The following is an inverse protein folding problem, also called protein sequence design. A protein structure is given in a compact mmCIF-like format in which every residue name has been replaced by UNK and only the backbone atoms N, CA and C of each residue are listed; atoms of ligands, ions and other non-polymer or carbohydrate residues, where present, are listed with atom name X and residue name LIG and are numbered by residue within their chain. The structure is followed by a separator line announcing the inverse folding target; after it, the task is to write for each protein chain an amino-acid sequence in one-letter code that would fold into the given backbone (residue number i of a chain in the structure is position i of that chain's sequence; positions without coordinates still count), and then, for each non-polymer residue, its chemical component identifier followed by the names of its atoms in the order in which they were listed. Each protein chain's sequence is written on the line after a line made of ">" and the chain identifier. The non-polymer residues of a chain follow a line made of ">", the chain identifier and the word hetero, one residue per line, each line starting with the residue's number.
data_IF_301085264253
#
_entry.id   IF_301085264253
#
_cell.length_a   1.000
_cell.length_b   1.000
_cell.length_c   1.000
_cell.angle_alpha   90.00
_cell.angle_beta   90.00
_cell.angle_gamma   90.00
#
_symmetry.space_group_name_H-M   'P 1'
#
loop_
_entity.id
_entity.type
_entity.pdbx_description
1 polymer ?
#
# COMPACT_ATOMS: atom_id res chain seq x y z
N UNK A 1 34.18 -9.63 -68.62
CA UNK A 1 34.52 -8.76 -67.80
C UNK A 1 33.18 -7.49 -67.40
N UNK A 2 32.68 -7.65 -65.74
CA UNK A 2 32.44 -6.56 -65.34
C UNK A 2 31.26 -6.85 -64.43
N UNK A 3 32.30 -7.67 -62.93
CA UNK A 3 31.27 -7.76 -61.53
C UNK A 3 30.02 -6.95 -61.18
N UNK A 4 30.03 -8.70 -61.21
CA UNK A 4 28.80 -8.85 -59.80
C UNK A 4 29.33 -7.99 -58.39
N UNK A 5 28.05 -7.40 -58.36
CA UNK A 5 28.13 -6.42 -57.17
C UNK A 5 27.34 -7.13 -56.06
N UNK A 6 28.20 -7.37 -54.83
CA UNK A 6 28.09 -7.57 -53.68
C UNK A 6 27.05 -6.64 -53.16
N UNK A 7 26.24 -7.01 -52.20
CA UNK A 7 25.49 -7.82 -51.03
C UNK A 7 25.68 -6.50 -49.88
N UNK A 8 24.47 -6.59 -48.84
CA UNK A 8 23.74 -6.00 -47.96
C UNK A 8 23.97 -4.23 -47.36
N UNK A 9 22.41 -3.89 -47.90
CA UNK A 9 21.84 -2.88 -46.93
C UNK A 9 20.90 -3.60 -45.65
N UNK A 10 21.86 -3.83 -44.44
CA UNK A 10 21.26 -3.26 -43.47
C UNK A 10 20.11 -2.55 -43.38
N UNK A 11 19.29 -3.50 -43.48
CA UNK A 11 18.79 -3.76 -41.31
C UNK A 11 20.16 -3.48 -40.54
N UNK A 12 19.19 -1.87 -40.31
CA UNK A 12 19.25 -1.56 -38.73
C UNK A 12 18.59 0.24 -39.02
N UNK A 13 17.57 0.47 -38.15
CA UNK A 13 17.04 1.65 -37.93
C UNK A 13 15.61 1.61 -37.31
N UNK A 14 15.52 0.52 -36.69
CA UNK A 14 14.47 0.12 -35.65
C UNK A 14 15.08 0.65 -34.46
N UNK A 15 15.95 1.44 -34.19
CA UNK A 15 16.25 2.04 -32.71
C UNK A 15 14.78 2.99 -32.60
N UNK A 16 13.93 2.03 -32.21
CA UNK A 16 12.75 2.31 -31.23
C UNK A 16 13.04 2.27 -29.93
N UNK A 17 13.74 3.78 -29.59
CA UNK A 17 13.82 3.65 -28.00
C UNK A 17 12.71 3.76 -27.17
N UNK A 18 12.55 2.85 -26.85
CA UNK A 18 11.48 2.20 -25.52
C UNK A 18 12.64 2.69 -24.83
N UNK A 19 12.34 3.90 -24.14
CA UNK A 19 13.11 3.76 -22.64
C UNK A 19 12.81 3.11 -21.94
N UNK A 20 13.38 1.92 -21.81
CA UNK A 20 12.95 1.34 -20.96
C UNK A 20 13.68 1.43 -19.58
N UNK A 21 13.00 2.19 -18.51
CA UNK A 21 13.92 2.48 -17.18
C UNK A 21 14.02 1.33 -16.64
N UNK A 22 15.85 1.05 -16.99
CA UNK A 22 16.37 -0.08 -16.24
C UNK A 22 15.78 -0.75 -14.63
N UNK A 23 15.91 -1.75 -14.76
CA UNK A 23 14.75 -2.27 -13.67
C UNK A 23 16.15 -2.36 -12.35
N UNK A 24 15.72 -2.25 -11.57
CA UNK A 24 16.62 -1.90 -9.98
C UNK A 24 17.02 -3.57 -9.41
N UNK A 25 18.98 -2.94 -9.38
CA UNK A 25 19.35 -3.90 -8.77
C UNK A 25 18.75 -4.48 -7.55
N UNK A 26 18.67 -3.46 -6.78
CA UNK A 26 18.49 -3.58 -5.12
C UNK A 26 16.79 -3.56 -4.78
N UNK A 27 16.44 -3.51 -3.91
CA UNK A 27 15.04 -2.64 -3.03
C UNK A 27 15.25 -1.27 -2.66
N UNK A 28 16.59 -1.15 -2.40
CA UNK A 28 16.80 0.11 -1.98
C UNK A 28 17.17 1.06 -3.12
N UNK A 29 17.14 0.56 -4.12
CA UNK A 29 17.25 1.25 -5.59
C UNK A 29 15.84 1.78 -6.08
N UNK A 30 14.75 0.43 -5.76
CA UNK A 30 13.76 0.78 -5.99
C UNK A 30 12.72 1.75 -5.14
N UNK A 31 13.11 1.55 -3.75
CA UNK A 31 12.79 2.45 -2.31
C UNK A 31 13.58 3.98 -2.81
N UNK A 32 14.41 4.24 -3.10
CA UNK A 32 14.74 5.69 -3.93
C UNK A 32 13.73 6.37 -4.74
N UNK A 33 12.96 5.67 -5.35
CA UNK A 33 11.92 6.03 -6.36
C UNK A 33 10.67 6.56 -5.67
N UNK A 34 10.60 6.04 -4.69
CA UNK A 34 9.60 6.56 -3.89
C UNK A 34 10.37 8.14 -3.07
N UNK A 35 10.41 9.36 -4.23
CA UNK A 35 10.86 10.62 -3.72
C UNK A 35 10.13 10.94 -2.64
N UNK A 36 9.07 10.58 -2.19
CA UNK A 36 8.29 11.34 -0.96
C UNK A 36 8.28 10.53 0.29
N UNK A 37 9.02 9.73 0.80
CA UNK A 37 9.11 9.63 2.00
C UNK A 37 10.31 10.07 3.02
N UNK A 38 10.05 10.23 4.15
CA UNK A 38 10.80 10.89 5.30
C UNK A 38 11.55 9.63 6.16
N UNK A 39 10.80 8.23 6.25
CA UNK A 39 11.19 7.30 7.25
C UNK A 39 10.55 6.30 6.62
N UNK A 40 11.28 5.00 6.55
CA UNK A 40 10.53 3.81 6.26
C UNK A 40 10.76 2.71 8.07
N UNK A 41 9.51 2.38 8.57
CA UNK A 41 9.49 1.84 9.64
C UNK A 41 8.97 0.46 9.69
N UNK A 42 8.88 -0.18 8.25
CA UNK A 42 8.45 -1.67 8.61
C UNK A 42 8.62 -1.83 7.11
N UNK A 43 9.20 -3.47 6.90
CA UNK A 43 9.29 -3.88 5.63
C UNK A 43 8.92 -5.42 5.81
N UNK A 44 8.12 -6.25 4.52
CA UNK A 44 7.71 -7.36 4.89
C UNK A 44 7.48 -7.80 3.53
N UNK A 45 8.16 -9.24 3.54
CA UNK A 45 8.92 -9.90 2.23
C UNK A 45 7.23 -10.83 2.08
N UNK A 46 7.07 -11.10 0.90
CA UNK A 46 5.78 -11.49 0.35
C UNK A 46 5.94 -12.27 -0.87
N UNK A 47 5.16 -13.21 -1.55
CA UNK A 47 5.79 -13.98 -2.44
C UNK A 47 6.49 -13.15 -3.76
N UNK A 48 5.96 -12.14 -3.86
CA UNK A 48 6.46 -11.75 -5.02
C UNK A 48 7.27 -10.12 -4.88
N UNK A 49 7.35 -9.88 -3.93
CA UNK A 49 8.03 -9.01 -3.67
C UNK A 49 8.13 -8.47 -1.80
N UNK A 50 8.45 -6.84 -1.38
CA UNK A 50 7.74 -6.95 -0.27
C UNK A 50 6.88 -5.67 -0.31
N UNK A 51 6.18 -5.64 0.87
CA UNK A 51 5.20 -4.53 0.97
C UNK A 51 6.17 -3.48 2.16
N UNK A 52 6.36 -2.28 1.96
CA UNK A 52 6.83 -1.17 3.00
C UNK A 52 5.94 -0.39 3.37
N UNK A 53 6.35 -0.41 4.63
CA UNK A 53 5.46 1.26 5.54
C UNK A 53 6.46 1.73 5.63
N UNK A 54 6.12 3.63 5.24
CA UNK A 54 6.69 4.53 5.13
C UNK A 54 6.16 5.60 6.05
N UNK A 55 6.61 6.69 6.12
CA UNK A 55 5.99 8.04 6.48
C UNK A 55 6.33 8.73 5.01
N UNK A 56 5.48 9.88 4.40
CA UNK A 56 5.50 10.59 3.04
C UNK A 56 6.20 11.86 3.97
N UNK A 57 6.88 12.49 3.18
CA UNK A 57 7.63 14.11 3.35
C UNK A 57 6.53 15.03 3.22
N UNK A 58 5.26 14.98 2.44
CA UNK A 58 3.92 16.17 2.60
C UNK A 58 3.11 16.34 3.88
N UNK A 59 3.47 17.85 4.78
CA UNK A 59 2.56 18.50 5.31
C UNK A 59 1.30 17.57 5.39
N UNK A 60 0.47 17.66 6.44
CA UNK A 60 -0.66 17.33 5.98
C UNK A 60 -0.95 15.71 5.42
N UNK A 61 -0.33 14.96 4.81
CA UNK A 61 -0.58 13.42 4.61
C UNK A 61 -0.52 12.85 6.14
N UNK A 62 -1.18 11.60 5.55
CA UNK A 62 -1.57 10.40 6.51
C UNK A 62 -0.27 9.91 7.45
N UNK A 63 -0.37 9.70 8.67
CA UNK A 63 1.09 9.50 9.23
C UNK A 63 1.67 8.44 9.06
N UNK A 64 1.25 7.37 7.90
CA UNK A 64 1.75 5.78 7.61
C UNK A 64 1.03 6.04 6.47
N UNK A 65 1.68 5.39 5.28
CA UNK A 65 1.37 5.10 4.12
C UNK A 65 2.41 3.54 3.71
N UNK A 66 2.02 2.92 2.56
CA UNK A 66 2.26 1.73 2.41
C UNK A 66 2.49 1.40 1.11
N UNK A 67 3.67 0.96 0.75
CA UNK A 67 3.67 0.59 -0.90
C UNK A 67 4.07 -1.08 -1.33
N UNK A 68 4.39 -1.53 -2.18
CA UNK A 68 4.24 -2.80 -2.81
C UNK A 68 5.23 -2.77 -3.75
N UNK A 69 6.62 -3.64 -3.52
CA UNK A 69 7.76 -3.42 -4.62
C UNK A 69 7.79 -4.80 -4.95
N UNK A 70 7.28 -5.03 -6.65
CA UNK A 70 7.24 -6.12 -6.97
C UNK A 70 8.81 -6.50 -7.28
N UNK A 71 8.87 -7.75 -7.18
CA UNK A 71 10.06 -8.35 -7.62
C UNK A 71 10.34 -9.00 -8.87
N UNK A 72 10.52 -8.80 -10.01
CA UNK A 72 10.48 -9.09 -11.31
C UNK A 72 11.88 -10.37 -11.94
N UNK A 73 11.76 -10.69 -13.04
CA UNK A 73 12.85 -12.09 -13.26
C UNK A 73 13.72 -10.38 -13.97
N UNK A 74 13.54 -9.02 -13.77
CA UNK A 74 14.19 -7.91 -14.52
C UNK A 74 14.76 -7.21 -13.31
N UNK A 75 14.30 -7.50 -12.43
CA UNK A 75 14.77 -6.44 -11.18
C UNK A 75 13.76 -6.37 -10.26
N UNK A 76 13.80 -5.18 -9.18
CA UNK A 76 12.76 -4.71 -8.77
C UNK A 76 12.14 -3.37 -9.39
N UNK A 77 10.53 -3.10 -9.24
CA UNK A 77 9.96 -2.45 -10.16
C UNK A 77 9.19 -1.85 -8.61
N UNK A 78 9.03 -0.84 -8.62
CA UNK A 78 8.65 -0.15 -8.04
C UNK A 78 7.27 0.41 -8.35
N UNK A 79 6.07 -1.18 -8.01
CA UNK A 79 4.65 -0.59 -8.58
C UNK A 79 3.83 0.11 -7.71
N UNK A 80 3.90 1.30 -7.18
CA UNK A 80 2.92 2.24 -6.34
C UNK A 80 1.65 1.67 -6.49
N UNK A 81 1.68 0.59 -6.34
CA UNK A 81 -0.01 0.30 -5.49
C UNK A 81 -0.26 1.13 -4.42
N UNK A 82 -0.98 2.04 -4.93
CA UNK A 82 -1.73 3.52 -3.47
C UNK A 82 -3.21 2.89 -3.13
N UNK A 83 -2.81 2.97 -1.85
CA UNK A 83 -4.39 2.42 -1.46
C UNK A 83 -5.37 3.67 -1.15
N UNK A 84 -6.52 4.09 -0.60
CA UNK A 84 -6.96 4.86 -0.85
C UNK A 84 -7.40 4.89 0.72
N UNK A 85 -6.87 6.89 1.01
CA UNK A 85 -6.83 7.08 1.96
C UNK A 85 -8.12 7.47 3.13
N UNK A 86 -8.52 7.04 4.16
CA UNK A 86 -9.66 7.44 5.43
C UNK A 86 -8.90 8.69 5.63
N UNK A 87 -9.35 10.14 5.90
CA UNK A 87 -9.34 11.36 6.11
C UNK A 87 -9.78 11.17 7.52
N UNK A 88 -9.37 11.11 8.65
CA UNK A 88 -9.74 10.78 9.91
C UNK A 88 -9.71 11.92 10.86
N UNK A 89 -11.16 12.63 11.21
CA UNK A 89 -10.85 13.83 12.04
C UNK A 89 -10.80 13.06 13.38
N UNK A 90 -11.31 11.62 13.90
CA UNK A 90 -10.80 11.39 15.42
C UNK A 90 -11.82 9.89 15.37
N UNK A 91 -11.05 8.94 15.28
CA UNK A 91 -11.15 7.66 16.06
C UNK A 91 -9.60 6.46 16.64
N UNK A 92 -9.35 5.90 17.09
CA UNK A 92 -8.68 5.57 17.95
C UNK A 92 -7.21 4.85 16.78
N UNK A 93 -7.69 4.52 15.53
CA UNK A 93 -7.18 4.47 14.46
C UNK A 93 -6.84 5.37 13.43
N UNK A 94 -6.08 5.75 12.90
CA UNK A 94 -6.20 6.35 11.52
C UNK A 94 -5.77 4.80 10.17
N UNK A 95 -6.31 4.50 9.53
CA UNK A 95 -6.66 3.45 8.78
C UNK A 95 -6.70 3.62 7.01
N UNK A 96 -6.52 2.62 6.33
CA UNK A 96 -6.52 2.80 5.06
C UNK A 96 -6.79 1.40 4.49
N UNK A 97 -7.41 1.14 3.76
CA UNK A 97 -7.58 -0.45 2.85
C UNK A 97 -6.99 0.13 1.31
N UNK A 98 -5.83 -1.05 1.29
CA UNK A 98 -4.88 -0.88 0.15
C UNK A 98 -5.86 -2.06 -0.79
N UNK A 99 -6.30 -2.06 -1.85
CA UNK A 99 -6.66 -2.75 -2.80
C UNK A 99 -5.93 -3.21 -4.11
N UNK A 100 -6.18 -4.07 -4.80
CA UNK A 100 -4.80 -4.87 -5.72
C UNK A 100 -5.01 -4.37 -6.89
N UNK A 101 -4.03 -3.46 -7.23
CA UNK A 101 -3.98 -2.85 -8.64
C UNK A 101 -3.21 -3.94 -9.76
N UNK A 102 -2.81 -4.74 -9.26
CA UNK A 102 -1.74 -5.52 -9.94
C UNK A 102 -2.00 -7.38 -9.34
N UNK A 103 -1.99 -8.28 -10.33
CA UNK A 103 -2.48 -9.80 -10.03
C UNK A 103 -0.84 -10.29 -8.91
N UNK A 104 -0.07 -9.54 -8.90
CA UNK A 104 1.08 -10.27 -8.20
C UNK A 104 1.30 -9.50 -6.69
N UNK A 105 0.41 -8.17 -6.38
CA UNK A 105 0.60 -7.51 -5.77
C UNK A 105 -0.21 -8.49 -4.31
N UNK A 106 0.02 -8.55 -3.20
CA UNK A 106 -0.40 -9.73 -2.15
C UNK A 106 -1.10 -8.68 -1.58
N UNK A 107 -2.15 -7.75 -2.19
CA UNK A 107 -3.35 -6.56 -1.79
C UNK A 107 -4.77 -7.67 -1.51
N UNK A 108 -6.09 -7.56 -1.62
CA UNK A 108 -5.83 -6.27 -0.53
C UNK A 108 -5.71 -6.86 1.13
N UNK A 109 -5.06 -4.96 1.77
CA UNK A 109 -4.20 -5.06 2.69
C UNK A 109 -5.53 -3.71 3.43
N UNK A 110 -5.70 -4.30 4.62
CA UNK A 110 -6.22 -3.14 5.47
C UNK A 110 -4.76 -2.91 6.36
N UNK A 111 -4.74 -1.33 6.70
CA UNK A 111 -3.53 -1.24 7.74
C UNK A 111 -3.97 -0.16 8.55
N UNK A 112 -3.20 0.32 9.46
CA UNK A 112 -3.50 1.92 10.33
C UNK A 112 -2.17 1.59 11.17
N UNK A 113 -2.36 2.87 12.05
CA UNK A 113 -1.69 3.75 12.92
C UNK A 113 -2.17 3.62 14.28
N UNK A 114 -2.60 3.30 15.07
CA UNK A 114 -2.72 3.40 16.63
C UNK A 114 -2.93 4.74 16.88
N UNK A 115 -3.70 5.59 17.44
CA UNK A 115 -3.68 6.98 17.95
C UNK A 115 -4.14 6.99 19.22
N UNK A 116 -5.00 6.32 20.03
CA UNK A 116 -5.00 6.39 20.95
C UNK A 116 -4.19 5.31 22.10
N UNK A 117 -3.66 5.83 23.11
CA UNK A 117 -2.73 5.07 24.08
C UNK A 117 -3.21 3.86 24.69
N UNK A 118 -4.30 3.31 25.28
CA UNK A 118 -4.64 2.94 25.78
C UNK A 118 -5.55 1.47 25.01
N UNK A 119 -5.35 1.44 23.65
CA UNK A 119 -5.22 0.97 22.92
C UNK A 119 -3.88 -0.46 22.61
N UNK A 120 -3.88 -1.03 23.15
CA UNK A 120 -3.32 -2.05 22.74
C UNK A 120 -2.84 -3.37 21.59
N UNK A 121 -4.42 -3.53 21.54
CA UNK A 121 -4.68 -4.31 20.26
C UNK A 121 -5.49 -3.76 19.69
N UNK A 122 -5.50 -4.22 17.76
CA UNK A 122 -6.46 -4.21 17.51
C UNK A 122 -7.18 -5.13 17.14
N UNK A 123 -8.31 -5.84 16.75
CA UNK A 123 -9.71 -6.92 16.25
C UNK A 123 -9.93 -6.13 15.09
N UNK A 124 -10.05 -7.06 13.84
CA UNK A 124 -11.13 -6.61 12.62
C UNK A 124 -12.00 -7.74 12.57
N UNK A 125 -13.21 -7.27 11.94
CA UNK A 125 -14.69 -8.03 11.75
C UNK A 125 -14.60 -7.74 10.22
N UNK A 126 -14.79 -8.88 9.21
CA UNK A 126 -15.46 -8.63 7.70
C UNK A 126 -16.20 -9.48 7.66
N UNK A 127 -17.98 -8.98 7.76
CA UNK A 127 -18.73 -9.26 7.86
C UNK A 127 -19.08 -10.86 8.74
N UNK A 128 -18.63 -10.73 9.65
CA UNK A 128 -18.93 -11.55 10.51
C UNK A 128 -17.40 -12.73 10.73
N UNK A 129 -16.78 -12.70 9.79
CA UNK A 129 -15.09 -13.11 9.90
C UNK A 129 -14.26 -12.26 10.62
N UNK A 130 -13.54 -12.58 12.22
CA UNK A 130 -12.73 -12.17 12.34
C UNK A 130 -11.14 -12.38 12.19
N UNK A 131 -10.51 -11.42 11.41
CA UNK A 131 -8.74 -10.67 11.07
C UNK A 131 -8.51 -10.74 11.96
N UNK A 132 -7.31 -11.60 12.25
CA UNK A 132 -6.10 -11.47 13.42
C UNK A 132 -5.52 -10.44 12.40
N UNK A 133 -5.11 -9.09 12.71
CA UNK A 133 -4.17 -7.95 12.32
C UNK A 133 -2.97 -8.25 12.85
N UNK A 134 -1.24 -8.35 12.31
CA UNK A 134 -0.56 -8.20 12.85
C UNK A 134 0.15 -6.73 13.42
N UNK A 135 0.34 -6.95 14.35
CA UNK A 135 0.72 -5.45 15.48
C UNK A 135 2.31 -5.33 15.19
N UNK A 136 2.58 -4.00 15.49
CA UNK A 136 4.21 -3.63 15.09
C UNK A 136 4.38 -2.32 15.99
N UNK A 137 5.32 -2.43 16.62
CA UNK A 137 6.15 -1.07 17.64
C UNK A 137 7.05 -0.92 17.03
N UNK A 138 7.25 0.29 16.38
CA UNK A 138 8.33 0.59 15.60
C UNK A 138 8.70 2.14 15.93
N UNK A 139 10.02 2.69 16.38
CA UNK A 139 10.20 4.30 16.30
C UNK A 139 8.96 4.82 17.23
N UNK A 140 8.33 4.27 18.18
CA UNK A 140 6.81 4.86 19.05
C UNK A 140 5.76 5.07 18.29
N UNK A 141 5.75 4.29 17.20
CA UNK A 141 4.82 4.23 16.75
C UNK A 141 3.63 2.91 16.57
N UNK A 142 2.59 2.55 17.35
CA UNK A 142 1.66 1.52 17.33
C UNK A 142 1.09 0.95 15.66
N UNK A 143 1.93 0.56 15.00
CA UNK A 143 0.72 0.25 13.35
C UNK A 143 0.63 -1.41 13.71
N UNK A 144 -0.29 -1.08 13.02
CA UNK A 144 -0.79 -2.73 13.04
C UNK A 144 -1.59 -2.87 10.95
N UNK A 145 -1.56 -4.31 10.89
CA UNK A 145 -1.78 -4.38 9.24
C UNK A 145 -2.98 -5.99 8.95
N UNK A 146 -3.49 -5.92 8.00
CA UNK A 146 -3.98 -7.48 8.10
C UNK A 146 -3.86 -7.28 6.43
N UNK A 147 -3.68 -8.79 6.02
CA UNK A 147 -3.57 -9.16 4.54
C UNK A 147 -5.95 -9.93 4.65
N UNK A 148 -6.53 -9.71 3.72
CA UNK A 148 -7.64 -10.18 3.76
C UNK A 148 -8.37 -10.24 2.28
N UNK A 149 -9.54 -11.29 2.67
CA UNK A 149 -10.35 -10.84 1.12
C UNK A 149 -10.76 -10.33 0.70
N UNK A 150 -10.82 -9.53 -0.65
CA UNK A 150 -11.43 -9.29 -1.54
C UNK A 150 -12.77 -8.42 -0.96
N UNK A 151 -13.24 -7.50 0.20
CA UNK A 151 -14.23 -7.51 0.62
C UNK A 151 -15.12 -6.94 -0.72
N UNK A 152 -16.61 -6.91 -0.68
CA UNK A 152 -17.44 -6.60 -1.46
C UNK A 152 -18.12 -5.00 -1.53
N UNK A 153 -18.62 -4.58 -2.45
CA UNK A 153 -19.64 -3.61 -1.75
C UNK A 153 -20.93 -3.62 -0.93
N UNK A 154 -20.79 -3.00 -0.18
CA UNK A 154 -22.26 -2.96 1.40
C UNK A 154 -21.28 -3.85 2.33
N UNK A 155 -19.88 -4.51 2.12
CA UNK A 155 -19.90 -5.28 3.27
C UNK A 155 -19.37 -4.47 4.34
N UNK A 156 -19.89 -5.39 5.88
CA UNK A 156 -19.76 -4.35 6.87
C UNK A 156 -17.79 -4.87 7.51
N UNK A 157 -17.60 -3.84 7.51
CA UNK A 157 -15.88 -3.69 8.11
C UNK A 157 -15.82 -3.39 9.46
N UNK A 158 -15.43 -4.07 10.85
CA UNK A 158 -15.75 -3.43 12.23
C UNK A 158 -14.00 -3.68 12.43
N UNK A 159 -13.19 -2.69 13.12
CA UNK A 159 -11.72 -1.95 13.59
C UNK A 159 -12.15 -1.91 15.03
N UNK A 160 -11.73 -2.68 16.05
CA UNK A 160 -12.17 -2.44 17.39
C UNK A 160 -10.59 -2.24 17.97
N UNK A 161 -10.80 -1.06 18.73
CA UNK A 161 -9.42 -1.18 19.54
C UNK A 161 -9.55 -1.99 21.04
N UNK A 162 -8.76 -2.62 21.18
CA UNK A 162 -8.56 -3.36 22.87
C UNK A 162 -7.88 -2.98 23.26
N UNK A 163 -7.93 -3.10 24.67
CA UNK A 163 -7.39 -2.89 26.15
C UNK A 163 -6.24 -3.92 26.46
N UNK A 164 -5.30 -3.81 27.50
CA UNK A 164 -4.62 -5.22 27.69
C UNK A 164 -5.30 -6.53 28.14
N UNK A 165 -6.85 -6.03 28.69
CA UNK A 165 -7.35 -7.28 29.03
C UNK A 165 -8.44 -7.58 27.81
N UNK A 166 -8.17 -7.55 26.53
CA UNK A 166 -9.05 -7.51 25.52
C UNK A 166 -10.13 -6.90 25.48
N UNK A 167 -10.76 -5.63 26.34
CA UNK A 167 -11.82 -5.44 26.28
C UNK A 167 -11.75 -4.61 25.37
N UNK A 168 -13.10 -4.19 24.79
CA UNK A 168 -13.37 -3.02 23.42
C UNK A 168 -12.95 -1.75 24.37
N UNK A 169 -12.49 -0.47 24.14
CA UNK A 169 -12.28 0.46 24.03
C UNK A 169 -12.70 1.46 23.27
N UNK A 170 -13.18 1.09 21.99
CA UNK A 170 -13.24 2.11 20.79
C UNK A 170 -13.68 1.00 19.49
N UNK A 171 -14.54 1.73 18.91
CA UNK A 171 -15.08 0.80 17.73
C UNK A 171 -15.24 1.85 16.08
N UNK A 172 -15.02 1.08 15.42
CA UNK A 172 -14.67 2.01 14.10
C UNK A 172 -15.58 0.95 13.06
N UNK A 173 -16.64 1.43 12.46
CA UNK A 173 -17.74 1.12 11.63
C UNK A 173 -17.33 1.69 10.07
N UNK A 174 -17.27 0.58 9.31
CA UNK A 174 -17.64 0.76 7.66
C UNK A 174 -18.38 0.14 7.27
N UNK A 175 -18.95 0.79 5.96
CA UNK A 175 -19.59 -0.08 4.97
C UNK A 175 -19.03 0.16 3.45
N UNK A 176 -18.55 -0.94 3.16
CA UNK A 176 -17.26 -0.92 1.72
C UNK A 176 -18.22 -0.27 0.85
N UNK A 177 -17.64 0.38 0.05
CA UNK A 177 -18.63 1.19 -1.29
C UNK A 177 -18.95 2.26 -0.45
N UNK A 178 -19.81 2.91 0.46
CA UNK A 178 -20.55 4.28 1.01
C UNK A 178 -19.93 4.57 1.72
N UNK A 179 -19.10 4.40 3.08
CA UNK A 179 -18.24 5.31 3.14
C UNK A 179 -17.13 5.50 2.57
N UNK A 180 -16.41 6.36 1.63
CA UNK A 180 -15.46 7.02 1.49
C UNK A 180 -14.32 6.80 2.49
N UNK A 181 -13.40 5.32 2.04
CA UNK A 181 -12.38 5.26 2.76
C UNK A 181 -11.04 6.60 1.98
N UNK A 182 -11.41 7.57 1.17
CA UNK A 182 -10.95 9.16 0.75
C UNK A 182 -12.16 10.04 0.96
N UNK A 183 -11.49 10.53 2.09
CA UNK A 183 -12.40 11.49 2.75
C UNK A 183 -13.43 12.60 2.01
N UNK A 184 -14.25 12.93 1.95
CA UNK A 184 -15.51 13.77 1.75
C UNK A 184 -14.83 14.39 0.61
N UNK A 185 -15.63 14.25 -0.49
CA UNK A 185 -15.37 15.56 -1.71
C UNK A 185 -16.18 16.55 -0.74
N UNK A 186 -16.36 18.00 -0.37
CA UNK A 186 -16.85 19.09 0.26
C UNK A 186 -17.07 19.37 -0.92
N UNK A 187 -18.71 18.98 -0.82
CA UNK A 187 -19.77 19.37 -1.63
C UNK A 187 -19.50 20.98 -1.30
N UNK A 188 -19.28 22.01 -2.08
CA UNK A 188 -19.27 23.47 -1.81
C UNK A 188 -20.55 23.77 -2.16
N UNK A 189 -21.39 23.93 -1.71
CA UNK A 189 -22.78 23.89 -1.71
C UNK A 189 -22.34 25.60 -2.05
N UNK A 190 -22.61 26.03 -3.42
CA UNK A 190 -22.99 27.35 -3.75
C UNK A 190 -24.37 28.61 -3.55
#
# INVERSE_FOLDING_TARGET
>A
MKRLSILLAFMTLFISGCTEGKAKESILDALSEIEEYESIFHHKKVENGVVVFYEPKSEGSSPLSAAFIQKTSGGWEATLDRGGHTKTSSPFTSHQLMMQANENSPFPMLYGKVTNPDVKYVRITLEEKEIKPKTLHSQGKHIWYAFMEKPTDGSSLIINGLSEQFEVIETVEHIVGKTSFAGDEVEDEE
#
